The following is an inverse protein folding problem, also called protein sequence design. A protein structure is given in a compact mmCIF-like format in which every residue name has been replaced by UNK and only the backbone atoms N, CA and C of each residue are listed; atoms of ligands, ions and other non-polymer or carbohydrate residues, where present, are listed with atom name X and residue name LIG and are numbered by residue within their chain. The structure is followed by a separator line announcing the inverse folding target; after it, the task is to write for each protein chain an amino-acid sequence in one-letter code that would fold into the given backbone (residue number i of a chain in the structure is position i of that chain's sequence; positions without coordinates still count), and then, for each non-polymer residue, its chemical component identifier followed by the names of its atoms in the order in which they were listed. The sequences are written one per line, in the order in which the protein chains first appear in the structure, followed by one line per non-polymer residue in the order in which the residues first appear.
data_IF_729357817170
#
_entry.id   IF_729357817170
#
_cell.length_a   1.000
_cell.length_b   1.000
_cell.length_c   1.000
_cell.angle_alpha   90.00
_cell.angle_beta   90.00
_cell.angle_gamma   90.00
#
_symmetry.space_group_name_H-M   'P 1'
#
loop_
_entity.id
_entity.type
_entity.pdbx_description
1 polymer ?
#
# COMPACT_ATOMS: atom_id res chain seq x y z
N UNK A 1 -0.65 -12.61 8.93
CA UNK A 1 -0.81 -11.54 9.27
C UNK A 1 -2.66 -11.24 8.92
N UNK A 2 -3.16 -11.59 7.67
CA UNK A 2 -4.66 -11.69 7.08
C UNK A 2 -5.63 -12.23 8.27
N UNK A 3 -5.24 -13.44 9.10
CA UNK A 3 -6.58 -13.14 9.95
C UNK A 3 -6.15 -12.13 11.16
N UNK A 4 -5.07 -11.26 11.59
CA UNK A 4 -4.75 -10.41 12.84
C UNK A 4 -5.88 -9.25 12.54
N UNK A 5 -5.86 -9.39 10.91
CA UNK A 5 -6.41 -7.87 9.98
C UNK A 5 -7.68 -7.86 9.99
N UNK A 6 -8.13 -8.58 10.67
CA UNK A 6 -9.94 -8.92 10.56
C UNK A 6 -10.04 -9.00 8.85
N UNK A 7 -9.20 -9.81 8.03
CA UNK A 7 -9.57 -10.00 6.28
C UNK A 7 -10.34 -10.95 6.20
N UNK A 8 -11.52 -10.48 5.36
CA UNK A 8 -12.62 -11.32 4.72
C UNK A 8 -11.94 -11.48 3.53
N UNK A 9 -12.01 -12.95 2.79
CA UNK A 9 -11.96 -13.40 1.50
C UNK A 9 -13.66 -12.83 0.73
N UNK A 10 -13.00 -12.09 -0.21
CA UNK A 10 -14.90 -11.38 -1.54
C UNK A 10 -14.31 -12.15 -2.42
N UNK A 11 -14.89 -13.12 -2.64
CA UNK A 11 -14.83 -13.68 -4.35
C UNK A 11 -15.51 -12.46 -5.46
N UNK A 12 -14.62 -11.94 -5.62
CA UNK A 12 -14.87 -10.18 -7.01
C UNK A 12 -15.54 -11.25 -8.12
N UNK A 13 -16.41 -12.30 -8.06
CA UNK A 13 -16.77 -12.93 -9.01
C UNK A 13 -18.41 -12.22 -9.45
N UNK A 14 -19.10 -11.53 -8.73
CA UNK A 14 -20.25 -11.28 -8.90
C UNK A 14 -20.52 -10.62 -10.65
N UNK A 15 -19.55 -9.97 -10.91
CA UNK A 15 -19.18 -9.39 -12.00
C UNK A 15 -18.17 -10.03 -13.08
N UNK A 16 -17.88 -10.89 -12.92
CA UNK A 16 -16.89 -11.91 -13.95
C UNK A 16 -17.57 -13.13 -14.36
N UNK A 17 -18.57 -13.39 -14.97
CA UNK A 17 -19.33 -14.89 -15.31
C UNK A 17 -18.06 -15.51 -15.95
N UNK A 18 -17.77 -16.14 -15.96
CA UNK A 18 -16.57 -17.27 -16.70
C UNK A 18 -14.90 -17.56 -16.86
N UNK A 19 -14.58 -16.27 -15.96
CA UNK A 19 -13.10 -16.53 -15.28
C UNK A 19 -12.73 -16.43 -13.80
N UNK A 20 -13.80 -17.18 -13.05
CA UNK A 20 -13.66 -17.05 -11.33
C UNK A 20 -12.57 -17.86 -11.05
N UNK A 21 -11.83 -18.64 -11.51
CA UNK A 21 -10.58 -19.86 -10.99
C UNK A 21 -9.29 -18.48 -11.44
N UNK A 22 -9.56 -17.58 -12.00
CA UNK A 22 -8.29 -16.76 -12.19
C UNK A 22 -8.49 -15.55 -11.28
N UNK A 23 -9.49 -15.25 -10.64
CA UNK A 23 -9.34 -14.15 -9.84
C UNK A 23 -9.65 -14.11 -8.59
N UNK A 24 -8.94 -13.45 -7.64
CA UNK A 24 -9.50 -13.60 -6.02
C UNK A 24 -9.16 -11.98 -5.78
N UNK A 25 -10.08 -11.68 -4.52
CA UNK A 25 -10.09 -10.11 -3.62
C UNK A 25 -9.93 -10.96 -2.38
N UNK A 26 -8.88 -10.76 -1.63
CA UNK A 26 -9.28 -10.18 -0.33
C UNK A 26 -9.06 -8.78 0.58
N UNK A 27 -9.98 -8.95 1.33
CA UNK A 27 -10.33 -7.11 1.77
C UNK A 27 -10.25 -6.92 3.51
N UNK A 28 -9.42 -6.37 3.40
CA UNK A 28 -9.34 -5.82 4.72
C UNK A 28 -9.39 -4.83 5.10
N UNK A 29 -10.10 -3.99 6.18
CA UNK A 29 -10.39 -3.31 7.26
C UNK A 29 -11.48 -1.84 6.41
N UNK A 30 -11.95 -2.64 5.40
CA UNK A 30 -13.07 -1.43 4.92
C UNK A 30 -14.19 -0.81 5.23
N UNK A 31 -14.72 -1.36 6.77
CA UNK A 31 -15.98 -0.69 6.83
C UNK A 31 -15.96 0.69 8.03
N UNK A 32 -14.92 1.16 8.36
CA UNK A 32 -15.00 2.11 9.86
C UNK A 32 -13.76 3.29 9.42
N UNK A 33 -12.92 3.29 8.71
CA UNK A 33 -11.80 3.79 8.28
C UNK A 33 -12.17 5.09 6.92
N UNK A 34 -12.86 4.36 6.41
CA UNK A 34 -12.51 4.90 4.85
C UNK A 34 -11.18 4.19 4.08
N UNK A 35 -10.95 3.32 4.39
CA UNK A 35 -9.29 3.14 3.82
C UNK A 35 -9.38 1.41 3.82
N UNK A 36 -9.34 1.09 2.54
CA UNK A 36 -9.38 -1.14 2.42
C UNK A 36 -7.85 -1.25 2.40
N UNK A 37 -7.65 -2.13 2.24
CA UNK A 37 -6.91 -2.92 2.64
C UNK A 37 -6.86 -3.97 1.36
N UNK A 38 -6.53 -4.35 0.58
CA UNK A 38 -6.67 -5.54 -0.88
C UNK A 38 -5.76 -6.29 -1.33
N UNK A 39 -6.10 -7.50 -0.99
CA UNK A 39 -4.88 -8.45 -1.93
C UNK A 39 -5.79 -9.32 -3.15
N UNK A 40 -5.11 -8.83 -4.43
CA UNK A 40 -5.84 -8.48 -5.69
C UNK A 40 -4.78 -9.77 -6.07
N UNK A 41 -5.35 -11.30 -6.87
CA UNK A 41 -4.71 -12.48 -7.78
C UNK A 41 -5.40 -11.92 -8.82
N UNK A 42 -4.71 -11.83 -10.14
CA UNK A 42 -5.04 -11.98 -11.20
C UNK A 42 -4.50 -13.00 -12.31
N UNK A 43 -4.39 -13.90 -12.93
CA UNK A 43 -3.84 -14.71 -14.07
C UNK A 43 -4.03 -14.58 -15.37
N UNK A 44 -4.89 -13.58 -15.96
CA UNK A 44 -5.41 -13.30 -16.88
C UNK A 44 -3.90 -11.46 -17.22
N UNK A 45 -4.12 -10.70 -16.23
CA UNK A 45 -2.80 -9.79 -16.40
C UNK A 45 -1.25 -10.19 -16.65
N UNK A 46 -0.17 -9.49 -17.17
CA UNK A 46 0.78 -9.36 -17.67
C UNK A 46 1.32 -9.61 -16.36
N UNK A 47 2.18 -10.24 -16.15
CA UNK A 47 3.30 -10.06 -14.60
C UNK A 47 4.96 -10.09 -15.09
N UNK A 48 5.03 -10.22 -16.29
CA UNK A 48 6.36 -10.47 -16.56
C UNK A 48 6.81 -12.20 -16.78
N UNK A 49 8.45 -12.40 -17.09
CA UNK A 49 8.85 -13.36 -17.03
C UNK A 49 8.57 -13.96 -15.19
N UNK A 50 8.41 -13.10 -14.67
CA UNK A 50 8.33 -13.43 -13.06
C UNK A 50 7.54 -12.57 -12.77
N UNK A 51 5.93 -13.78 -12.16
CA UNK A 51 4.92 -13.14 -11.67
C UNK A 51 4.73 -12.75 -10.34
N UNK A 52 4.01 -12.30 -10.13
CA UNK A 52 3.37 -11.71 -8.85
C UNK A 52 3.93 -12.80 -7.76
N UNK A 53 3.73 -14.24 -7.85
CA UNK A 53 3.44 -15.30 -7.04
C UNK A 53 5.04 -15.59 -6.96
N UNK A 54 5.73 -15.52 -8.04
CA UNK A 54 7.31 -15.46 -8.04
C UNK A 54 8.03 -14.32 -6.53
N UNK A 55 7.39 -12.88 -6.51
CA UNK A 55 8.12 -11.87 -5.91
C UNK A 55 7.57 -11.98 -5.04
N UNK A 56 6.24 -12.54 -4.42
CA UNK A 56 5.55 -12.87 -2.93
C UNK A 56 6.73 -13.64 -2.88
N UNK A 57 6.39 -14.25 -2.78
CA UNK A 57 7.83 -16.13 -2.23
C UNK A 57 8.64 -15.42 -2.26
N UNK A 58 9.58 -14.73 -3.00
CA UNK A 58 11.01 -14.10 -2.69
C UNK A 58 10.83 -13.69 -1.40
N UNK A 59 10.00 -12.38 -0.95
CA UNK A 59 10.02 -11.87 -0.39
C UNK A 59 9.82 -12.31 1.27
N UNK A 60 8.68 -13.00 0.94
CA UNK A 60 8.05 -14.28 2.09
C UNK A 60 9.66 -14.85 2.47
N UNK A 61 10.40 -15.21 1.77
CA UNK A 61 11.52 -15.96 1.71
C UNK A 61 12.54 -15.27 2.69
N UNK A 62 12.99 -13.85 1.94
CA UNK A 62 13.91 -12.74 2.64
C UNK A 62 13.27 -12.31 4.20
N UNK A 63 12.13 -12.29 4.26
CA UNK A 63 11.74 -12.17 5.56
C UNK A 63 11.42 -12.99 6.58
N UNK A 64 11.51 -13.55 6.12
CA UNK A 64 11.67 -15.54 7.01
C UNK A 64 12.97 -15.19 7.59
N UNK A 65 14.08 -15.35 6.82
CA UNK A 65 15.53 -15.08 6.81
C UNK A 65 15.91 -14.30 8.25
N UNK A 66 15.17 -12.65 7.57
CA UNK A 66 15.40 -11.77 7.74
C UNK A 66 15.15 -11.80 9.66
N UNK A 67 13.63 -12.00 9.87
CA UNK A 67 13.37 -12.51 10.85
C UNK A 67 14.09 -12.98 12.05
N UNK A 68 14.42 -14.28 11.45
CA UNK A 68 15.33 -15.53 12.24
C UNK A 68 16.42 -14.72 12.29
N UNK A 69 17.24 -14.33 11.69
CA UNK A 69 18.53 -13.51 12.56
C UNK A 69 18.58 -12.21 12.50
N UNK A 70 17.04 -11.96 13.03
CA UNK A 70 16.99 -10.25 13.35
C UNK A 70 17.60 -9.10 12.98
N UNK A 71 17.45 -9.18 11.68
CA UNK A 71 17.79 -8.24 10.53
C UNK A 71 16.76 -7.36 9.88
N UNK A 72 16.96 -6.28 9.60
CA UNK A 72 15.91 -5.12 8.58
C UNK A 72 16.57 -6.07 7.42
N UNK A 73 15.60 -5.44 6.20
CA UNK A 73 16.35 -6.08 4.79
C UNK A 73 14.96 -4.74 4.08
N UNK A 74 15.70 -4.27 3.12
CA UNK A 74 15.46 -3.35 2.16
C UNK A 74 13.59 -3.17 1.48
N UNK A 75 12.72 -4.59 1.60
CA UNK A 75 11.71 -4.86 1.13
C UNK A 75 11.18 -4.50 2.23
N UNK A 76 11.17 -4.64 3.45
CA UNK A 76 10.79 -4.06 4.58
C UNK A 76 10.05 -2.56 4.80
N UNK A 77 10.79 -1.42 3.79
CA UNK A 77 10.47 -0.22 3.92
C UNK A 77 8.94 -0.21 2.70
N UNK A 78 8.66 -1.37 1.94
CA UNK A 78 7.36 -1.55 1.29
C UNK A 78 6.17 -2.06 2.46
N UNK A 79 5.75 -1.10 3.78
CA UNK A 79 4.94 -1.18 4.38
C UNK A 79 4.21 -0.86 4.88
N UNK A 80 3.06 -1.18 5.39
CA UNK A 80 1.91 -0.85 5.72
C UNK A 80 2.22 -0.34 7.24
N UNK A 81 2.15 0.76 8.02
CA UNK A 81 1.87 1.20 9.67
C UNK A 81 0.60 0.76 10.02
N UNK A 82 0.79 0.51 10.96
CA UNK A 82 -0.18 0.40 11.86
C UNK A 82 -0.25 0.52 13.32
N UNK A 83 -0.92 1.25 13.82
CA UNK A 83 -1.52 1.64 15.39
C UNK A 83 -2.44 1.23 16.15
N UNK A 84 -2.09 0.61 17.80
CA UNK A 84 -2.86 0.57 18.64
C UNK A 84 -2.64 1.24 19.42
N UNK A 85 -3.08 1.61 20.77
CA UNK A 85 -2.52 2.33 22.09
C UNK A 85 -1.84 1.44 23.15
N UNK A 86 -2.30 0.02 22.84
CA UNK A 86 -1.50 -1.19 22.96
C UNK A 86 -1.80 -2.68 22.49
N UNK A 87 -0.37 -2.91 21.95
CA UNK A 87 -0.68 -4.29 20.96
C UNK A 87 0.03 -5.22 22.55
N UNK A 88 -0.46 -5.05 23.26
CA UNK A 88 0.10 -6.20 24.20
C UNK A 88 -0.62 -8.02 23.53
N UNK A 89 -1.72 -7.66 23.71
CA UNK A 89 -2.79 -9.06 22.84
C UNK A 89 -2.68 -9.65 21.92
N UNK A 90 -1.90 -8.72 20.81
CA UNK A 90 -1.34 -9.28 19.78
C UNK A 90 -0.51 -9.60 19.56
N UNK A 91 0.70 -8.98 20.10
CA UNK A 91 2.22 -9.74 20.49
C UNK A 91 2.04 -10.93 21.01
N UNK A 92 1.36 -11.12 21.92
CA UNK A 92 1.03 -12.37 22.93
C UNK A 92 0.57 -13.46 21.94
N UNK A 93 -0.30 -13.46 20.83
CA UNK A 93 -0.92 -14.04 20.17
C UNK A 93 -0.05 -14.56 18.95
N UNK A 94 0.89 -13.47 18.62
CA UNK A 94 1.80 -13.77 17.75
C UNK A 94 2.79 -14.79 18.48
N UNK A 95 3.20 -14.55 19.83
CA UNK A 95 3.98 -15.50 20.22
C UNK A 95 3.84 -16.83 20.74
N UNK A 96 2.50 -16.87 21.34
CA UNK A 96 1.83 -17.86 21.96
C UNK A 96 0.80 -19.00 21.18
N UNK A 97 0.43 -18.11 19.78
CA UNK A 97 -0.53 -18.62 18.92
C UNK A 97 0.00 -19.02 17.27
N UNK A 98 -0.11 -18.43 17.10
CA UNK A 98 0.39 -18.76 15.18
C UNK A 98 1.71 -19.15 15.68
N UNK A 99 3.33 -18.62 16.12
CA UNK A 99 4.14 -18.90 16.29
C UNK A 99 5.35 -18.36 14.90
N UNK A 100 4.42 -16.96 14.68
CA UNK A 100 5.39 -16.40 13.12
C UNK A 100 6.30 -15.73 13.96
N UNK A 101 7.61 -15.63 12.93
CA UNK A 101 9.04 -14.97 13.21
C UNK A 101 8.33 -13.68 13.28
N UNK A 102 8.87 -12.41 13.82
CA UNK A 102 8.64 -10.61 13.45
C UNK A 102 10.16 -10.52 13.81
N UNK A 103 10.55 -9.23 13.59
CA UNK A 103 11.26 -8.46 14.16
C UNK A 103 11.12 -7.37 14.88
N UNK A 104 11.09 -7.03 16.22
CA UNK A 104 10.91 -6.05 16.74
C UNK A 104 12.26 -5.07 17.24
N UNK A 105 11.61 -3.80 17.38
CA UNK A 105 12.58 -2.52 17.44
C UNK A 105 12.24 -1.64 18.49
N UNK A 106 12.55 -0.99 19.04
CA UNK A 106 12.35 0.32 19.53
C UNK A 106 12.79 1.34 19.24
N UNK A 107 12.40 2.91 19.90
CA UNK A 107 12.96 3.95 19.47
C UNK A 107 12.13 4.84 20.91
N UNK A 108 13.10 5.54 21.16
CA UNK A 108 12.52 7.14 22.41
C UNK A 108 12.18 8.44 21.92
N UNK A 109 11.28 8.36 21.41
CA UNK A 109 10.56 9.99 20.95
C UNK A 109 9.49 10.89 21.68
N UNK A 110 10.07 11.67 22.09
CA UNK A 110 9.80 12.74 23.20
C UNK A 110 9.82 12.47 24.75
N UNK A 111 10.66 11.75 24.48
CA UNK A 111 10.38 10.68 26.52
C UNK A 111 9.57 9.76 26.07
N UNK A 112 8.48 9.51 25.10
CA UNK A 112 7.85 8.23 24.96
C UNK A 112 9.10 7.22 24.12
N UNK A 113 8.12 6.10 24.78
CA UNK A 113 8.87 4.98 24.16
C UNK A 113 8.14 4.09 22.98
N UNK A 114 8.40 3.96 21.68
CA UNK A 114 7.26 3.49 20.95
C UNK A 114 7.88 2.06 20.39
N UNK A 115 7.36 1.12 20.43
CA UNK A 115 7.51 -0.21 20.30
C UNK A 115 7.53 -0.35 18.59
N UNK A 116 7.88 -0.93 17.86
CA UNK A 116 7.56 -1.64 16.42
C UNK A 116 7.93 -2.79 16.17
N UNK A 117 6.82 -3.44 15.79
CA UNK A 117 7.19 -5.29 15.10
C UNK A 117 6.93 -5.26 13.55
N UNK A 118 7.72 -5.67 13.07
CA UNK A 118 7.24 -5.91 11.60
C UNK A 118 7.07 -7.81 11.69
N UNK A 119 5.57 -7.96 11.25
CA UNK A 119 5.18 -8.98 10.67
C UNK A 119 4.76 -9.28 9.37
N UNK A 120 5.30 -10.41 8.62
CA UNK A 120 4.78 -10.74 7.31
C UNK A 120 3.65 -11.53 7.24
N UNK A 121 2.68 -11.43 5.83
CA UNK A 121 1.49 -11.83 5.38
C UNK A 121 2.26 -13.20 4.71
N UNK A 122 1.24 -14.10 4.57
CA UNK A 122 1.59 -15.53 3.70
C UNK A 122 2.30 -14.75 2.33
N UNK A 123 1.40 -13.58 1.79
CA UNK A 123 1.91 -13.17 0.40
C UNK A 123 3.53 -12.31 0.31
N UNK A 124 3.93 -12.75 1.66
CA UNK A 124 5.32 -11.75 1.45
C UNK A 124 5.07 -10.45 2.15
N UNK A 125 4.22 -9.26 1.86
CA UNK A 125 3.91 -7.80 2.63
C UNK A 125 3.96 -8.14 3.76
N UNK A 126 4.40 -7.04 4.32
CA UNK A 126 5.04 -6.71 5.34
C UNK A 126 3.81 -5.52 6.35
N UNK A 127 3.57 -5.75 7.56
CA UNK A 127 3.17 -4.78 8.52
C UNK A 127 4.15 -4.13 9.26
N UNK A 128 4.23 -3.09 9.64
CA UNK A 128 4.73 -2.58 10.99
C UNK A 128 3.69 -2.27 12.00
N UNK A 129 3.82 -3.23 13.09
CA UNK A 129 2.64 -2.89 14.07
C UNK A 129 3.17 -1.71 15.38
N UNK A 130 2.85 -0.71 15.63
CA UNK A 130 3.29 0.64 16.69
C UNK A 130 2.34 0.70 17.74
N UNK A 131 2.98 0.84 18.76
CA UNK A 131 2.56 0.96 19.90
C UNK A 131 3.20 1.67 21.02
N UNK A 132 3.11 2.52 22.03
CA UNK A 132 3.87 3.10 23.26
C UNK A 132 3.39 2.26 24.52
N UNK A 133 2.57 1.28 24.35
CA UNK A 133 2.14 0.33 25.37
C UNK A 133 2.65 -0.87 25.38
N UNK A 134 3.19 -1.45 26.26
CA UNK A 134 3.54 -3.27 25.77
C UNK A 134 3.47 -3.60 26.91
N UNK A 135 3.11 -4.89 27.25
CA UNK A 135 3.19 -5.27 29.11
C UNK A 135 4.11 -5.96 29.01
N UNK A 136 5.01 -5.56 30.32
CA UNK A 136 5.86 -6.05 30.86
C UNK A 136 6.74 -7.41 31.12
N UNK A 137 5.59 -8.27 31.25
CA UNK A 137 5.74 -10.07 30.46
C UNK A 137 6.23 -10.33 28.99
N UNK A 138 6.13 -9.74 28.01
CA UNK A 138 5.86 -9.33 27.05
C UNK A 138 7.32 -9.13 26.64
N UNK A 139 7.68 -7.67 27.41
CA UNK A 139 9.35 -7.16 26.94
C UNK A 139 10.49 -8.29 28.05
N UNK A 140 9.86 -9.31 28.79
CA UNK A 140 11.01 -10.34 29.67
C UNK A 140 10.86 -11.10 28.69
N UNK A 141 10.20 -11.95 27.72
CA UNK A 141 9.90 -12.92 26.90
C UNK A 141 10.71 -12.98 25.62
N UNK A 142 10.63 -11.54 25.27
CA UNK A 142 11.32 -11.43 23.55
C UNK A 142 12.22 -10.64 24.04
N UNK A 143 13.26 -9.82 22.41
CA UNK A 143 14.30 -10.01 22.43
C UNK A 143 13.61 -8.30 21.53
N UNK A 144 13.73 -7.28 22.17
CA UNK A 144 13.62 -5.87 21.36
C UNK A 144 14.85 -4.77 21.42
N UNK A 145 15.46 -4.83 20.09
CA UNK A 145 16.61 -3.78 20.06
C UNK A 145 16.45 -2.12 19.86
N UNK A 146 17.14 -1.82 20.23
CA UNK A 146 16.69 0.05 19.79
C UNK A 146 17.38 0.18 18.11
N UNK A 147 16.32 0.86 17.64
CA UNK A 147 16.77 1.49 16.19
C UNK A 147 17.80 2.47 16.18
N UNK A 148 18.48 2.28 17.04
CA UNK A 148 19.50 2.93 17.07
C UNK A 148 20.88 2.38 17.15
N UNK A 149 20.83 0.99 17.77
CA UNK A 149 22.14 0.12 17.35
C UNK A 149 22.04 -0.32 16.02
N UNK A 150 21.15 -0.10 15.20
CA UNK A 150 21.06 -0.37 13.51
C UNK A 150 21.41 0.80 13.08
N UNK A 151 21.56 1.95 13.03
CA UNK A 151 21.62 3.17 12.13
C UNK A 151 21.92 3.14 10.84
N UNK A 152 23.55 2.01 10.92
CA UNK A 152 23.96 2.15 9.78
C UNK A 152 23.27 1.37 8.71
N UNK A 153 22.36 0.93 8.37
CA UNK A 153 21.51 -0.37 7.83
C UNK A 153 19.96 -0.01 8.02
N UNK A 154 19.24 0.85 9.03
CA UNK A 154 18.36 0.34 9.18
C UNK A 154 16.91 1.72 9.20
N UNK A 155 17.67 3.10 9.17
CA UNK A 155 17.52 4.13 8.46
C UNK A 155 16.22 4.49 9.78
N UNK A 156 16.61 4.86 10.70
CA UNK A 156 16.26 4.68 12.24
C UNK A 156 14.63 5.91 11.97
N UNK A 157 15.07 7.44 11.29
CA UNK A 157 14.22 8.24 11.09
C UNK A 157 13.00 7.94 10.30
N UNK A 158 13.09 7.08 9.35
CA UNK A 158 11.92 6.40 8.39
C UNK A 158 10.85 5.93 9.46
N UNK A 159 11.16 5.39 10.88
CA UNK A 159 10.30 4.54 11.62
C UNK A 159 9.77 5.72 13.19
N UNK A 160 10.13 7.33 12.94
CA UNK A 160 9.52 8.13 13.66
C UNK A 160 8.34 8.64 13.57
N UNK A 161 7.33 8.60 14.37
CA UNK A 161 6.01 9.36 14.60
C UNK A 161 6.28 10.74 15.20
N UNK A 162 6.43 12.04 14.43
CA UNK A 162 5.90 13.11 14.65
C UNK A 162 5.04 13.95 14.37
N UNK A 163 4.09 13.34 13.43
CA UNK A 163 2.74 14.47 12.96
C UNK A 163 1.83 14.14 14.04
N UNK A 164 1.78 13.08 14.92
CA UNK A 164 0.91 13.03 16.09
C UNK A 164 1.67 13.05 17.67
N UNK A 165 1.05 13.74 18.32
CA UNK A 165 1.63 13.38 20.12
C UNK A 165 0.76 11.84 19.85
N UNK A 166 1.61 11.06 20.82
CA UNK A 166 0.52 10.01 21.38
C UNK A 166 -1.03 10.04 21.67
N UNK A 167 -1.08 11.22 22.80
CA UNK A 167 -2.71 11.73 23.28
C UNK A 167 -3.50 12.07 21.55
N UNK A 168 -3.16 12.61 20.71
CA UNK A 168 -3.73 12.60 19.54
C UNK A 168 -3.91 11.49 18.81
N UNK A 169 -3.08 10.16 18.17
CA UNK A 169 -3.35 8.53 18.13
C UNK A 169 -3.94 7.94 18.93
N UNK A 170 -4.09 8.11 19.99
CA UNK A 170 -5.44 7.39 20.97
C UNK A 170 -6.32 8.27 20.71
N UNK A 171 -6.84 9.66 20.71
CA UNK A 171 -8.19 9.63 20.48
C UNK A 171 -8.22 9.56 18.92
N UNK A 172 -7.82 9.41 17.73
CA UNK A 172 -7.97 9.00 16.93
C UNK A 172 -8.77 7.76 16.41
N UNK A 173 -7.72 6.96 17.56
CA UNK A 173 -7.46 5.21 17.35
C UNK A 173 -9.20 5.22 18.11
N UNK A 174 -9.28 5.87 19.23
CA UNK A 174 -10.97 5.75 19.82
C UNK A 174 -12.22 6.61 18.48
N UNK A 175 -11.74 7.76 18.27
CA UNK A 175 -12.97 8.21 17.20
C UNK A 175 -13.02 7.07 15.37
N UNK A 176 -12.43 6.64 15.32
CA UNK A 176 -11.80 5.54 14.23
C UNK A 176 -12.30 4.31 14.17
N UNK A 177 -12.47 3.38 15.77
CA UNK A 177 -12.87 2.79 16.16
C UNK A 177 -14.03 2.70 17.24
N UNK A 178 -15.21 2.95 17.23
CA UNK A 178 -16.38 3.29 18.41
C UNK A 178 -16.87 2.11 18.72
N UNK A 179 -17.40 1.12 17.68
CA UNK A 179 -18.34 0.25 17.80
C UNK A 179 -17.18 -1.28 17.73
N UNK A 180 -16.33 -1.49 17.26
CA UNK A 180 -15.59 -2.60 17.22
C UNK A 180 -14.10 -1.85 17.94
N UNK A 181 -13.51 -2.33 19.17
CA UNK A 181 -12.13 -2.68 19.60
C UNK A 181 -11.40 -3.58 19.20
N UNK A 182 -12.02 -4.37 18.45
CA UNK A 182 -11.12 -5.61 19.07
C UNK A 182 -11.62 -6.61 17.31
N UNK A 183 -10.63 -7.30 16.67
CA UNK A 183 -10.88 -8.09 15.75
C UNK A 183 -11.48 -9.78 16.34
N UNK A 184 -12.30 -10.33 15.58
CA UNK A 184 -12.81 -11.61 15.47
C UNK A 184 -12.12 -12.37 16.62
N UNK A 185 -10.92 -12.56 17.05
CA UNK A 185 -9.88 -13.16 17.75
C UNK A 185 -9.68 -12.43 19.15
N UNK A 186 -10.67 -11.59 19.57
CA UNK A 186 -10.43 -10.52 20.84
C UNK A 186 -9.00 -9.80 20.67
N UNK A 187 -8.47 -9.81 19.55
CA UNK A 187 -7.45 -8.54 19.55
C UNK A 187 -7.83 -7.24 19.18
N UNK A 188 -7.04 -6.43 19.45
CA UNK A 188 -6.97 -4.96 19.58
C UNK A 188 -7.26 -4.51 18.24
N UNK A 189 -8.33 -3.95 17.85
CA UNK A 189 -8.16 -3.53 16.12
C UNK A 189 -7.15 -2.71 15.46
N UNK A 190 -6.56 -2.48 14.64
CA UNK A 190 -5.34 -2.12 14.15
C UNK A 190 -5.65 -0.52 12.87
N UNK A 191 -5.21 0.49 13.70
CA UNK A 191 -5.58 1.68 13.10
C UNK A 191 -4.52 2.38 11.84
N UNK A 192 -4.04 1.93 10.57
CA UNK A 192 -3.42 2.72 9.14
C UNK A 192 -3.09 4.33 9.89
N UNK A 193 -1.93 4.14 9.62
CA UNK A 193 -1.32 5.27 9.78
C UNK A 193 -0.11 6.09 8.67
N UNK A 194 0.08 4.97 8.14
CA UNK A 194 1.43 5.18 7.16
C UNK A 194 1.41 4.41 6.21
N UNK A 195 1.74 4.43 4.99
CA UNK A 195 2.42 3.85 4.18
C UNK A 195 3.77 4.43 3.32
N UNK A 196 4.69 3.34 3.45
CA UNK A 196 6.01 3.53 3.50
C UNK A 196 6.44 2.32 2.00
N UNK A 197 6.69 3.15 0.92
CA UNK A 197 7.07 2.89 -0.25
C UNK A 197 8.83 2.98 -0.52
N UNK A 198 9.31 1.81 -0.44
CA UNK A 198 10.99 1.82 -0.68
C UNK A 198 11.24 2.31 -2.32
N UNK A 199 12.31 3.04 -2.32
CA UNK A 199 12.75 3.84 -3.60
C UNK A 199 14.16 3.52 -3.94
N UNK A 200 15.27 3.54 -5.29
CA UNK A 200 15.99 3.50 -5.38
C UNK A 200 16.56 4.57 -4.87
N UNK A 201 17.96 4.66 -4.47
CA UNK A 201 18.57 5.84 -3.96
C UNK A 201 18.30 7.47 -5.07
N UNK A 202 19.20 6.58 -6.38
CA UNK A 202 18.80 7.38 -7.86
C UNK A 202 17.67 8.05 -8.38
N UNK A 203 16.19 6.94 -7.70
CA UNK A 203 14.99 7.12 -8.21
C UNK A 203 14.56 8.09 -7.35
N UNK A 204 14.75 8.43 -6.07
CA UNK A 204 14.33 9.30 -5.25
C UNK A 204 13.79 10.77 -5.21
N UNK A 205 14.64 11.50 -6.25
CA UNK A 205 14.39 12.46 -6.36
C UNK A 205 12.95 13.07 -7.91
N UNK A 206 13.09 11.98 -8.77
CA UNK A 206 11.99 11.72 -9.90
C UNK A 206 11.03 11.36 -9.76
N UNK A 207 11.20 10.60 -8.24
CA UNK A 207 9.56 10.29 -7.35
C UNK A 207 8.73 11.28 -6.89
N UNK A 208 9.53 12.37 -6.47
CA UNK A 208 8.98 13.94 -6.29
C UNK A 208 8.49 14.73 -6.88
N UNK A 209 9.22 14.97 -8.05
CA UNK A 209 8.88 15.48 -9.59
C UNK A 209 7.61 14.61 -9.81
N UNK A 210 7.45 13.75 -9.75
CA UNK A 210 6.38 12.73 -10.81
C UNK A 210 4.98 13.37 -9.88
N UNK A 211 5.16 12.88 -8.53
CA UNK A 211 3.99 13.71 -7.61
C UNK A 211 3.64 15.46 -7.71
N UNK A 212 5.10 16.20 -7.90
CA UNK A 212 5.05 17.35 -8.24
C UNK A 212 3.93 18.12 -9.85
N UNK A 213 4.35 16.78 -10.52
CA UNK A 213 3.60 17.20 -12.21
C UNK A 213 2.29 16.74 -12.08
N UNK A 214 2.06 15.51 -11.08
CA UNK A 214 0.60 14.64 -11.79
C UNK A 214 -0.36 15.20 -10.30
N UNK A 215 0.10 15.01 -9.30
CA UNK A 215 -0.66 15.07 -7.72
C UNK A 215 0.01 16.38 -7.12
N UNK A 216 -0.46 17.60 -7.47
CA UNK A 216 0.15 18.69 -6.37
C UNK A 216 -0.28 19.41 -5.48
N UNK A 217 -1.41 18.72 -4.97
CA UNK A 217 -1.55 18.59 -3.71
C UNK A 217 -0.97 17.94 -2.82
N UNK A 218 -0.34 16.28 -3.22
CA UNK A 218 -0.01 15.74 -2.35
C UNK A 218 1.40 16.57 -1.94
N UNK A 219 2.48 16.82 -4.06
CA UNK A 219 3.71 17.55 -3.23
C UNK A 219 3.78 18.69 -2.61
N UNK A 220 2.99 19.72 -2.81
CA UNK A 220 2.56 20.87 -1.46
C UNK A 220 3.49 20.10 -0.48
N UNK A 221 2.95 19.35 0.46
CA UNK A 221 3.06 18.75 1.81
C UNK A 221 4.52 17.84 2.21
N UNK A 222 5.32 17.81 1.04
CA UNK A 222 6.53 17.14 0.71
C UNK A 222 7.31 17.26 2.19
N UNK A 223 7.69 16.73 3.06
CA UNK A 223 8.52 17.14 4.34
C UNK A 223 9.94 16.06 3.64
N UNK A 224 11.31 16.51 3.35
CA UNK A 224 12.31 15.44 3.38
C UNK A 224 13.24 15.77 4.33
N UNK A 225 13.89 14.42 4.82
CA UNK A 225 15.09 13.83 5.35
C UNK A 225 16.02 13.68 4.68
N UNK A 226 17.75 14.12 4.94
CA UNK A 226 18.61 13.12 4.26
C UNK A 226 19.57 13.07 5.43
N UNK A 227 19.23 11.31 5.99
CA UNK A 227 20.85 10.82 6.52
C UNK A 227 22.02 10.74 5.97
N UNK A 228 22.96 10.28 6.61
CA UNK A 228 24.16 9.37 5.59
C UNK A 228 23.73 8.18 5.38
N UNK A 229 22.85 7.16 6.00
CA UNK A 229 22.47 6.28 5.33
C UNK A 229 21.47 5.79 4.35
N UNK A 230 20.30 7.17 4.14
CA UNK A 230 19.26 7.20 3.74
C UNK A 230 18.28 8.35 3.23
N UNK A 231 17.44 8.34 2.59
CA UNK A 231 16.99 9.21 1.99
C UNK A 231 15.05 9.05 2.36
N UNK A 232 14.46 10.45 2.95
CA UNK A 232 13.01 9.94 3.36
C UNK A 232 12.36 11.20 2.57
N UNK A 233 11.06 10.94 2.22
CA UNK A 233 10.33 11.85 1.71
C UNK A 233 9.02 11.99 1.96
N UNK A 234 8.05 12.17 2.94
CA UNK A 234 6.95 12.10 3.64
C UNK A 234 5.91 13.31 2.67
N UNK A 235 4.68 12.64 2.21
CA UNK A 235 3.39 13.61 2.28
C UNK A 235 2.44 12.85 3.12
N UNK A 236 1.18 13.01 3.04
CA UNK A 236 0.09 12.75 3.19
C UNK A 236 -1.06 13.41 2.88
N UNK A 237 -2.33 12.18 3.38
CA UNK A 237 -3.72 12.28 2.71
C UNK A 237 -4.48 12.26 4.06
N UNK A 238 -5.43 13.13 3.76
CA UNK A 238 -6.76 12.63 4.19
C UNK A 238 -7.58 11.40 4.27
N UNK A 239 -7.63 10.90 5.37
CA UNK A 239 -9.00 10.32 4.86
C UNK A 239 -10.42 10.22 4.25
N UNK A 240 -10.96 10.28 3.28
CA UNK A 240 -12.47 10.05 2.78
C UNK A 240 -13.42 10.61 4.12
N UNK A 241 -13.49 9.62 5.15
CA UNK A 241 -14.60 9.30 6.11
C UNK A 241 -14.10 10.80 7.47
N UNK A 242 -12.55 10.86 6.96
CA UNK A 242 -12.06 11.91 8.48
C UNK A 242 -11.31 12.36 7.70
N UNK A 243 -10.91 13.86 6.85
CA UNK A 243 -10.50 14.49 5.95
C UNK A 243 -9.56 15.06 7.18
N UNK A 244 -9.54 15.27 8.60
CA UNK A 244 -8.51 15.70 9.22
C UNK A 244 -7.39 15.00 9.59
N UNK A 245 -7.73 13.76 9.31
CA UNK A 245 -6.98 12.76 9.72
C UNK A 245 -6.50 11.96 8.87
N UNK A 246 -4.79 12.28 8.96
CA UNK A 246 -3.50 12.49 8.02
C UNK A 246 -2.90 11.15 8.00
N UNK A 247 -3.24 10.60 6.70
CA UNK A 247 -2.24 9.33 6.99
C UNK A 247 -0.92 9.46 5.46
N UNK A 248 0.36 9.35 6.88
CA UNK A 248 1.27 9.74 5.69
C UNK A 248 1.77 8.93 4.87
N UNK A 249 2.04 9.28 3.57
CA UNK A 249 2.86 8.63 2.42
C UNK A 249 4.18 9.07 2.36
N UNK A 250 5.00 8.06 2.72
CA UNK A 250 6.68 8.19 2.78
C UNK A 250 7.19 7.43 2.10
N UNK A 251 8.54 7.91 1.02
CA UNK A 251 9.15 7.55 -0.05
C UNK A 251 10.11 7.63 1.27
N UNK A 252 11.32 6.07 0.75
CA UNK A 252 12.77 5.70 1.42
C UNK A 252 13.42 5.42 0.63
N UNK A 253 14.50 5.67 0.58
CA UNK A 253 15.36 5.10 -0.19
C UNK A 253 16.47 4.59 1.24
N UNK A 254 17.05 3.76 1.81
CA UNK A 254 17.78 2.72 2.37
C UNK A 254 18.27 1.75 1.71
N UNK A 255 19.21 2.52 1.00
CA UNK A 255 20.56 1.19 0.29
C UNK A 255 21.52 0.47 1.45
N UNK A 256 21.32 0.63 2.53
CA UNK A 256 22.40 -0.20 3.47
C UNK A 256 21.79 -1.17 4.14
N UNK A 257 20.34 -1.33 3.59
CA UNK A 257 19.28 -2.36 4.24
C UNK A 257 20.20 -3.57 3.83
N UNK A 258 19.88 -4.63 4.27
CA UNK A 258 20.24 -6.21 3.54
C UNK A 258 19.13 -6.73 2.75
N UNK A 259 19.50 -7.10 1.18
CA UNK A 259 19.28 -7.60 0.69
C UNK A 259 19.14 -9.18 0.40
N UNK A 260 18.34 -9.94 -0.60
CA UNK A 260 18.60 -10.97 -0.54
C UNK A 260 19.62 -11.25 -2.68
N UNK A 261 18.86 -12.05 -3.31
CA UNK A 261 19.43 -12.14 -4.67
C UNK A 261 18.66 -11.47 -5.49
N UNK A 262 17.69 -10.40 -4.92
CA UNK A 262 17.21 -9.25 -5.67
C UNK A 262 17.34 -7.48 -4.72
N UNK A 263 17.77 -7.06 -5.19
CA UNK A 263 17.68 -5.99 -4.49
C UNK A 263 16.14 -4.94 -4.46
N UNK A 264 15.82 -3.33 -3.73
CA UNK A 264 14.45 -2.64 -4.51
C UNK A 264 14.94 -2.01 -6.19
N UNK A 265 16.25 -2.16 -6.26
CA UNK A 265 16.26 -1.22 -7.50
C UNK A 265 15.96 -2.28 -8.81
N UNK A 266 16.43 -3.66 -8.54
CA UNK A 266 16.00 -4.51 -9.17
C UNK A 266 14.53 -4.95 -9.76
N UNK A 267 13.67 -4.55 -8.63
CA UNK A 267 12.43 -5.04 -8.30
C UNK A 267 11.54 -3.80 -9.31
N UNK A 268 12.34 -2.22 -8.95
CA UNK A 268 11.99 -1.61 -9.79
C UNK A 268 11.99 -1.90 -11.35
N UNK A 269 13.13 -1.53 -11.30
CA UNK A 269 13.70 -1.79 -12.93
C UNK A 269 12.69 -3.23 -13.81
N UNK A 270 12.42 -4.20 -12.85
CA UNK A 270 11.85 -5.04 -13.33
C UNK A 270 10.47 -4.56 -13.75
N UNK A 271 9.57 -4.20 -12.48
CA UNK A 271 8.44 -3.29 -12.88
C UNK A 271 8.42 -2.50 -13.99
N UNK A 272 9.28 -1.58 -14.07
CA UNK A 272 9.05 -0.59 -15.11
C UNK A 272 9.33 -1.27 -16.65
N UNK A 273 10.32 -2.72 -16.65
CA UNK A 273 10.58 -3.24 -17.91
C UNK A 273 8.92 -3.74 -18.19
N UNK A 274 8.00 -4.52 -16.98
CA UNK A 274 6.83 -5.06 -17.79
C UNK A 274 5.95 -3.82 -17.87
N UNK A 275 5.37 -3.00 -16.91
CA UNK A 275 4.85 -1.85 -17.40
C UNK A 275 4.98 -1.30 -19.24
N UNK A 276 6.10 -0.60 -19.62
CA UNK A 276 6.59 -0.67 -20.49
C UNK A 276 6.45 -1.46 -21.59
N UNK A 277 6.33 -2.90 -21.86
CA UNK A 277 5.78 -3.78 -22.81
C UNK A 277 4.49 -3.59 -22.53
N UNK A 278 3.65 -3.83 -21.64
CA UNK A 278 2.36 -4.09 -21.85
C UNK A 278 1.07 -3.29 -21.07
N UNK A 279 1.24 -1.41 -21.12
CA UNK A 279 0.56 -0.63 -20.51
C UNK A 279 0.97 0.68 -21.37
N UNK A 280 0.58 1.97 -21.83
CA UNK A 280 0.82 2.93 -22.32
C UNK A 280 -0.57 3.77 -22.13
N UNK A 281 -0.73 4.93 -22.82
CA UNK A 281 -1.53 5.95 -22.67
C UNK A 281 -2.66 5.55 -23.13
N UNK A 282 -4.03 5.49 -21.85
CA UNK A 282 -5.21 4.86 -21.99
C UNK A 282 -5.63 3.57 -22.83
N UNK A 283 -5.03 2.43 -22.41
CA UNK A 283 -4.58 1.18 -22.55
C UNK A 283 -3.62 0.35 -21.60
N UNK A 284 -4.09 -0.77 -21.88
CA UNK A 284 -3.28 -2.32 -20.89
C UNK A 284 -2.77 -2.40 -19.55
N UNK A 285 -2.39 -3.05 -18.96
CA UNK A 285 -3.15 -3.63 -17.76
C UNK A 285 -1.79 -4.86 -17.66
N UNK A 286 -1.47 -4.59 -16.14
CA UNK A 286 -0.19 -5.23 -15.57
C UNK A 286 -0.91 -5.71 -13.98
N UNK A 287 -0.30 -6.89 -13.59
CA UNK A 287 -0.35 -7.85 -12.04
C UNK A 287 0.15 -7.05 -10.96
N UNK A 288 1.07 -6.11 -11.97
CA UNK A 288 1.82 -4.58 -10.79
C UNK A 288 1.07 -3.57 -10.44
N UNK A 289 -0.13 -3.45 -11.09
CA UNK A 289 -1.14 -2.08 -11.47
C UNK A 289 -1.69 -2.57 -9.49
N UNK A 290 -1.86 -3.44 -9.16
CA UNK A 290 -2.46 -3.93 -7.66
C UNK A 290 -2.15 -3.51 -6.59
N UNK A 291 -0.57 -3.61 -6.82
CA UNK A 291 0.71 -3.03 -6.16
C UNK A 291 0.20 -1.60 -6.01
N UNK A 292 -0.61 -0.81 -5.41
CA UNK A 292 -1.31 0.66 -5.42
C UNK A 292 -1.43 1.67 -4.38
N UNK A 293 -1.41 2.68 -3.99
CA UNK A 293 -2.36 3.68 -3.08
C UNK A 293 -3.71 3.85 -4.34
N UNK A 294 -4.34 3.74 -3.25
CA UNK A 294 -6.45 3.98 -3.46
C UNK A 294 -6.31 5.59 -3.29
N UNK A 295 -6.38 6.39 -4.24
CA UNK A 295 -6.86 8.06 -3.92
C UNK A 295 -8.28 8.14 -4.13
N UNK A 296 -9.03 9.11 -3.54
CA UNK A 296 -10.03 9.72 -4.23
C UNK A 296 -9.97 11.19 -4.64
N UNK A 297 -10.66 11.40 -5.35
CA UNK A 297 -10.19 12.93 -5.58
C UNK A 297 -11.76 13.45 -6.08
N UNK A 298 -11.82 14.69 -5.43
CA UNK A 298 -13.25 15.62 -5.44
C UNK A 298 -13.17 16.51 -6.02
N UNK A 299 -11.83 17.62 -6.42
CA UNK A 299 -11.75 18.90 -6.54
C UNK A 299 -11.34 18.77 -8.45
N UNK A 300 -10.97 17.90 -8.63
CA UNK A 300 -10.64 18.25 -10.27
C UNK A 300 -11.31 16.60 -11.05
N UNK A 301 -12.08 16.38 -12.28
CA UNK A 301 -12.49 15.60 -13.00
C UNK A 301 -11.12 14.35 -13.39
N UNK A 302 -10.88 13.17 -13.86
CA UNK A 302 -10.07 12.28 -13.91
C UNK A 302 -9.34 12.70 -14.83
N UNK A 303 -10.17 13.69 -16.26
CA UNK A 303 -9.55 13.92 -17.89
C UNK A 303 -8.79 15.06 -17.77
N UNK A 304 -8.40 15.54 -16.26
CA UNK A 304 -7.37 16.71 -16.40
C UNK A 304 -6.19 16.19 -15.92
N UNK A 305 -5.79 15.10 -14.94
CA UNK A 305 -5.15 14.39 -14.53
C UNK A 305 -4.69 13.45 -16.13
N UNK A 306 -5.92 12.88 -16.65
CA UNK A 306 -5.55 12.04 -18.01
C UNK A 306 -4.54 12.60 -19.17
N UNK A 307 -5.09 14.03 -19.37
CA UNK A 307 -4.55 14.82 -20.34
C UNK A 307 -3.29 15.34 -20.01
N UNK A 308 -2.76 15.36 -18.76
CA UNK A 308 -1.37 15.37 -18.42
C UNK A 308 -0.74 14.09 -18.47
N UNK A 309 -1.25 13.02 -18.07
CA UNK A 309 -0.70 12.25 -17.82
C UNK A 309 -0.21 11.35 -19.54
N UNK A 310 -1.01 12.03 -20.92
CA UNK A 310 -1.02 11.60 -21.85
C UNK A 310 0.33 12.63 -22.49
N UNK A 311 -0.11 13.60 -21.54
CA UNK A 311 1.21 15.02 -22.16
C UNK A 311 2.77 14.28 -22.33
N UNK A 312 2.89 13.51 -21.13
CA UNK A 312 4.45 12.99 -20.51
C UNK A 312 4.38 11.52 -20.73
N UNK A 313 3.39 11.24 -21.64
CA UNK A 313 3.76 9.30 -21.86
C UNK A 313 3.60 8.57 -20.49
N UNK A 314 3.17 8.75 -19.50
CA UNK A 314 2.92 8.03 -18.29
C UNK A 314 1.80 6.93 -18.87
N UNK A 315 1.95 5.88 -18.67
CA UNK A 315 0.97 4.94 -18.71
C UNK A 315 -0.38 5.15 -17.89
N UNK A 316 -1.66 5.14 -18.60
CA UNK A 316 -2.76 4.68 -17.79
C UNK A 316 -3.91 4.56 -18.00
N UNK A 317 -5.27 3.93 -17.47
CA UNK A 317 -6.08 3.07 -17.92
C UNK A 317 -7.22 3.24 -17.36
N UNK A 318 -7.99 4.73 -17.90
CA UNK A 318 -9.40 4.40 -16.91
C UNK A 318 -10.54 3.60 -17.62
N UNK A 319 -11.10 3.21 -16.58
CA UNK A 319 -12.54 2.12 -16.38
C UNK A 319 -13.55 3.46 -15.75
N UNK A 320 -14.59 3.44 -16.71
CA UNK A 320 -15.88 3.63 -16.00
C UNK A 320 -17.15 2.26 -15.29
N UNK A 321 -17.78 2.82 -14.59
CA UNK A 321 -18.82 2.08 -14.06
C UNK A 321 -20.35 2.55 -13.82
N UNK A 322 -20.80 1.94 -14.90
CA UNK A 322 -22.48 2.20 -15.26
C UNK A 322 -23.62 2.90 -13.82
N UNK A 323 -22.73 2.67 -12.71
CA UNK A 323 -23.26 2.58 -11.35
C UNK A 323 -23.04 3.75 -10.41
N UNK A 324 -23.68 4.62 -9.59
CA UNK A 324 -23.05 5.06 -8.38
C UNK A 324 -22.95 4.24 -7.34
N UNK A 325 -21.93 3.69 -6.61
CA UNK A 325 -21.87 2.95 -5.47
C UNK A 325 -23.54 3.21 -4.64
N UNK A 326 -23.68 2.05 -3.59
CA UNK A 326 -24.85 2.50 -2.70
C UNK A 326 -24.92 3.62 -1.48
N UNK A 327 -23.79 4.22 -1.85
CA UNK A 327 -23.69 5.23 -0.97
C UNK A 327 -23.93 6.84 -2.16
N UNK A 328 -24.14 6.77 -3.29
CA UNK A 328 -24.00 7.70 -4.53
C UNK A 328 -23.06 8.07 -5.16
N UNK A 329 -22.27 7.21 -5.03
CA UNK A 329 -20.42 8.39 -5.16
C UNK A 329 -19.79 8.02 -6.13
N UNK A 330 -19.32 8.48 -7.53
CA UNK A 330 -18.92 8.26 -8.64
C UNK A 330 -17.88 7.05 -8.06
N UNK A 331 -18.07 6.00 -9.39
CA UNK A 331 -17.18 4.73 -9.84
C UNK A 331 -16.28 4.69 -10.59
N UNK A 332 -16.02 5.94 -10.79
CA UNK A 332 -14.70 6.10 -12.56
C UNK A 332 -13.52 5.77 -11.25
N UNK A 333 -13.08 5.36 -12.27
CA UNK A 333 -11.47 4.93 -11.69
C UNK A 333 -10.30 5.16 -12.92
N UNK A 334 -9.12 5.81 -12.62
CA UNK A 334 -8.35 6.07 -13.08
C UNK A 334 -6.84 4.73 -12.95
N UNK A 335 -6.23 4.03 -13.24
CA UNK A 335 -4.95 3.27 -12.92
C UNK A 335 -4.08 3.96 -13.64
N UNK A 336 -2.61 4.00 -12.70
CA UNK A 336 -1.03 5.00 -13.54
C UNK A 336 -0.22 3.80 -12.67
N UNK A 337 0.66 3.47 -13.57
CA UNK A 337 1.90 2.93 -13.16
C UNK A 337 2.83 3.77 -11.32
N UNK A 338 2.26 4.69 -11.66
CA UNK A 338 1.89 5.32 -10.30
C UNK A 338 4.29 5.64 -10.17
N UNK A 339 5.10 5.24 -9.11
CA UNK A 339 6.20 5.62 -9.10
C UNK A 339 7.26 4.50 -7.68
N UNK A 340 8.31 4.28 -8.07
CA UNK A 340 8.82 3.00 -7.62
C UNK A 340 8.27 1.72 -7.19
N UNK A 341 7.82 1.21 -8.16
CA UNK A 341 6.73 -0.05 -8.56
C UNK A 341 5.75 0.40 -7.71
N UNK A 342 4.88 1.23 -7.47
CA UNK A 342 3.81 1.59 -6.81
C UNK A 342 2.94 2.45 -7.34
N UNK A 343 1.70 1.52 -7.88
CA UNK A 343 0.86 2.21 -9.10
C UNK A 343 0.01 2.95 -7.99
N UNK A 344 -0.87 4.36 -8.51
CA UNK A 344 -1.86 4.70 -8.47
C UNK A 344 -3.25 4.75 -8.73
N UNK A 345 -4.01 4.41 -7.94
CA UNK A 345 -5.50 4.32 -8.25
C UNK A 345 -6.09 5.78 -8.25
N UNK A 346 -7.12 5.83 -8.77
CA UNK A 346 -7.62 7.50 -8.74
C UNK A 346 -9.13 6.82 -9.13
N UNK A 347 -9.82 7.19 -7.92
CA UNK A 347 -11.52 7.24 -8.04
C UNK A 347 -11.88 8.51 -8.30
N UNK A 348 -12.82 8.98 -9.02
CA UNK A 348 -13.29 10.45 -9.39
C UNK A 348 -14.05 10.60 -10.18
N UNK A 349 -14.30 11.66 -11.00
CA UNK A 349 -15.53 11.98 -12.05
C UNK A 349 -14.81 11.78 -13.25
N UNK A 350 -15.74 11.31 -14.90
CA UNK A 350 -15.12 11.87 -15.65
C UNK A 350 -15.92 13.11 -16.10
N UNK A 351 -15.08 14.16 -17.07
CA UNK A 351 -16.06 15.52 -17.48
C UNK A 351 -15.86 14.64 -18.94
N UNK A 352 -15.51 13.63 -19.76
CA UNK A 352 -15.62 12.78 -20.89
C UNK A 352 -15.31 14.48 -21.69
N UNK A 353 -14.09 15.01 -21.00
CA UNK A 353 -13.23 15.67 -22.26
C UNK A 353 -11.74 15.45 -22.72
N UNK A 354 -11.40 14.25 -22.53
CA UNK A 354 -10.30 13.45 -22.72
C UNK A 354 -10.64 12.38 -23.72
N UNK A 355 -12.04 11.61 -23.26
CA UNK A 355 -13.13 10.81 -24.32
C UNK A 355 -14.63 10.75 -24.07
N UNK A 356 -15.54 10.65 -24.92
CA UNK A 356 -16.71 10.57 -24.94
C UNK A 356 -17.40 9.57 -23.96
N UNK A 357 -16.65 8.52 -24.10
CA UNK A 357 -16.85 7.49 -23.38
C UNK A 357 -15.83 6.93 -22.42
N UNK A 358 -16.08 6.08 -21.52
CA UNK A 358 -14.90 4.87 -21.01
C UNK A 358 -16.02 3.59 -20.66
N UNK A 359 -14.68 2.12 -20.75
CA UNK A 359 -15.64 0.81 -20.60
C UNK A 359 -15.91 0.58 -19.01
N UNK A 360 -16.11 -0.34 -18.90
CA UNK A 360 -16.34 -1.14 -17.69
C UNK A 360 -14.83 -2.00 -17.75
N UNK A 361 -14.37 -2.21 -16.32
CA UNK A 361 -13.37 -2.51 -15.90
C UNK A 361 -13.70 -4.55 -16.45
N UNK A 362 -13.34 -5.24 -17.38
CA UNK A 362 -13.18 -6.35 -17.39
C UNK A 362 -11.89 -7.02 -16.45
N UNK A 363 -11.59 -7.73 -15.44
CA UNK A 363 -11.31 -8.83 -15.25
C UNK A 363 -11.10 -10.09 -15.83
N UNK A 364 -11.36 -10.15 -16.99
CA UNK A 364 -11.17 -11.74 -17.74
C UNK A 364 -10.49 -11.23 -18.66
N UNK A 365 -10.04 -10.22 -19.34
CA UNK A 365 -8.92 -9.73 -20.25
C UNK A 365 -7.72 -9.78 -19.35
N UNK A 366 -6.27 -9.61 -20.25
CA UNK A 366 -5.02 -9.43 -20.02
C UNK A 366 -4.91 -7.81 -19.54
N UNK A 367 -5.51 -6.77 -20.35
CA UNK A 367 -5.64 -5.67 -20.57
C UNK A 367 -7.13 -4.45 -20.37
N UNK A 368 -7.97 -5.18 -19.36
CA UNK A 368 -9.03 -4.84 -18.89
C UNK A 368 -10.38 -4.41 -19.48
N UNK A 369 -9.99 -4.29 -20.76
CA UNK A 369 -10.57 -3.92 -22.10
C UNK A 369 -11.89 -5.07 -22.03
N UNK A 370 -13.27 -4.66 -22.01
CA UNK A 370 -14.45 -6.08 -22.40
C UNK A 370 -14.02 -6.26 -23.67
N UNK A 371 -14.40 -7.87 -23.71
CA UNK A 371 -14.20 -8.71 -25.28
C UNK A 371 -15.20 -7.86 -26.62
N UNK A 372 -14.97 -7.07 -27.38
CA UNK A 372 -15.77 -6.41 -28.63
C UNK A 372 -17.06 -7.60 -28.79
N UNK A 373 -18.12 -7.46 -28.16
CA UNK A 373 -19.16 -8.34 -28.91
C UNK A 373 -19.86 -8.15 -29.90
N UNK A 374 -19.58 -8.77 -31.46
CA UNK A 374 -19.95 -8.71 -32.67
C UNK A 374 -21.37 -8.75 -32.45
N UNK A 375 -21.75 -7.59 -32.74
CA UNK A 375 -23.03 -6.91 -33.19
C UNK A 375 -23.66 -5.93 -32.02
N UNK A 376 -23.07 -5.44 -31.20
CA UNK A 376 -23.29 -4.03 -30.21
C UNK A 376 -23.33 -3.03 -31.00
N UNK A 377 -24.20 -1.77 -31.74
CA UNK A 377 -23.60 -0.69 -31.87
C UNK A 377 -23.41 0.31 -30.66
N UNK A 378 -23.03 -0.06 -29.56
CA UNK A 378 -22.53 1.13 -28.51
C UNK A 378 -21.78 0.31 -27.54
N UNK A 379 -20.10 0.20 -28.14
CA UNK A 379 -19.48 0.01 -27.58
C UNK A 379 -18.88 1.30 -27.27
N UNK A 380 -18.44 1.69 -26.29
CA UNK A 380 -17.96 2.57 -25.89
C UNK A 380 -16.54 2.45 -27.09
N UNK A 381 -16.57 3.19 -28.48
CA UNK A 381 -15.81 3.00 -29.72
C UNK A 381 -14.22 2.59 -28.32
#
# INVERSE_FOLDING_TARGET
ADKLMGCTFRNVTQSADGCSVKLGKTSCMETTLGFGLHFVWNTNAKGGDKDVDDWDSYFQDLHERSFANNKYNQFMDYSLTLYAPDISATIDYIINKSGDNFLARYQIINNVTWYSFYVAAPSGKVFELVSTNLKQEILDSITIQSWKSHSDSECPKSHEYTRYSVKELDDWYEALNPDATTTVWDLPMLMPIRTNIAVPTELHASVLEWYSNFMPAISANFESITESQCKISTSYLGYETNPTFNHDIRFISNPNAGYGEYDVRDFVRYIRDVEKNYTGVDYGWTSWYDRHLGVQLQGCPLDDYMKKFAEHNVSFHPHGRDSTNSAGEMTDHCWTQGTAAYGLEMQGNFSYEYRSCYTDFDWCTWDTDPAVVSGSSETCG
#
